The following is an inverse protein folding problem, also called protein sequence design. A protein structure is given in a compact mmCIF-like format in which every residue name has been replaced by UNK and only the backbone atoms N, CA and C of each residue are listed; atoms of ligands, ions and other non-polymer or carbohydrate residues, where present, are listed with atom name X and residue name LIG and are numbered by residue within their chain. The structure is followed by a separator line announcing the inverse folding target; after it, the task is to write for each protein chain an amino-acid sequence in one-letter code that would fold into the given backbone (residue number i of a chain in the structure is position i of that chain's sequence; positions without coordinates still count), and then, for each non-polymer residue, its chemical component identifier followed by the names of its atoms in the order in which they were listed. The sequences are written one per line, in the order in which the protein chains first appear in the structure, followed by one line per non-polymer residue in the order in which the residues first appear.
data_IF_025725731488
#
_entry.id   IF_025725731488
#
_cell.length_a   1.000
_cell.length_b   1.000
_cell.length_c   1.000
_cell.angle_alpha   90.00
_cell.angle_beta   90.00
_cell.angle_gamma   90.00
#
_symmetry.space_group_name_H-M   'P 1'
#
loop_
_entity.id
_entity.type
_entity.pdbx_description
1 polymer ?
#
# COMPACT_ATOMS: atom_id res chain seq x y z
N UNK A 1 22.95 -13.52 0.16
CA UNK A 1 23.15 -12.46 -1.03
C UNK A 1 21.50 -11.60 -0.78
N UNK A 2 22.71 -10.22 -0.29
CA UNK A 2 21.14 -9.19 -0.46
C UNK A 2 20.51 -9.12 -1.49
N UNK A 3 19.39 -8.75 -1.47
CA UNK A 3 18.27 -8.44 -2.31
C UNK A 3 19.17 -7.21 -3.55
N UNK A 4 19.32 -6.03 -2.73
CA UNK A 4 19.76 -4.69 -3.17
C UNK A 4 21.03 -5.13 -4.23
N UNK A 5 21.62 -5.98 -3.35
CA UNK A 5 23.01 -6.31 -4.59
C UNK A 5 22.56 -6.87 -5.64
N UNK A 6 21.38 -7.88 -5.65
CA UNK A 6 20.99 -8.49 -7.33
C UNK A 6 19.94 -7.41 -8.22
N UNK A 7 20.35 -5.97 -7.61
CA UNK A 7 20.26 -4.49 -8.78
C UNK A 7 18.78 -4.39 -8.76
N UNK A 8 17.61 -5.07 -7.99
CA UNK A 8 16.27 -4.96 -7.75
C UNK A 8 16.07 -3.53 -7.76
N UNK A 9 14.94 -2.75 -7.89
CA UNK A 9 14.93 -1.09 -7.83
C UNK A 9 13.44 -0.58 -7.26
N UNK A 10 12.81 -1.66 -6.64
CA UNK A 10 12.00 -1.02 -5.42
C UNK A 10 11.73 -2.43 -4.58
N UNK A 11 11.47 -2.11 -3.18
CA UNK A 11 10.98 -2.89 -2.16
C UNK A 11 10.03 -3.14 -1.69
N UNK A 12 8.97 -3.86 -2.13
CA UNK A 12 7.10 -3.71 -1.51
C UNK A 12 7.30 -4.97 -0.41
N UNK A 13 6.45 -4.31 1.03
CA UNK A 13 6.45 -4.63 2.08
C UNK A 13 4.84 -5.16 2.49
N UNK A 14 4.34 -5.61 3.02
CA UNK A 14 2.77 -5.93 3.20
C UNK A 14 2.72 -6.15 5.08
N UNK A 15 3.38 -4.86 5.88
CA UNK A 15 3.11 -5.19 7.13
C UNK A 15 1.60 -5.17 7.53
N UNK A 16 0.86 -6.68 8.36
CA UNK A 16 -0.37 -6.68 8.02
C UNK A 16 -0.92 -6.48 9.90
N UNK A 17 -2.39 -5.95 10.30
CA UNK A 17 -2.55 -5.99 11.25
C UNK A 17 -2.34 -7.47 12.52
N UNK A 18 -2.44 -8.63 12.30
CA UNK A 18 -1.91 -9.47 12.60
C UNK A 18 -0.32 -10.30 12.62
N UNK A 19 0.29 -9.00 12.05
CA UNK A 19 1.95 -9.11 12.38
C UNK A 19 2.42 -10.71 11.62
N UNK A 20 1.66 -10.94 10.58
CA UNK A 20 2.30 -12.08 9.73
C UNK A 20 3.32 -11.24 8.92
N UNK A 21 4.35 -12.04 8.97
CA UNK A 21 5.71 -11.73 7.98
C UNK A 21 6.30 -10.79 8.09
N UNK A 22 5.42 -9.76 8.14
CA UNK A 22 6.21 -7.90 8.08
C UNK A 22 5.30 -7.54 9.11
N UNK A 23 6.09 -6.93 9.92
CA UNK A 23 5.95 -6.19 11.49
C UNK A 23 6.18 -4.76 11.30
N UNK A 24 5.21 -3.89 11.99
CA UNK A 24 5.67 -2.22 12.08
C UNK A 24 7.41 -1.91 12.43
N UNK A 25 7.82 -2.89 13.55
CA UNK A 25 9.20 -3.03 13.50
C UNK A 25 10.08 -3.31 12.40
N UNK A 26 9.90 -4.03 11.63
CA UNK A 26 10.47 -4.31 10.06
C UNK A 26 10.40 -3.76 9.56
N UNK A 27 9.44 -2.67 8.91
CA UNK A 27 9.02 -1.75 8.26
C UNK A 27 10.27 -0.66 9.07
N UNK A 28 10.03 0.14 9.83
CA UNK A 28 11.13 0.45 10.65
C UNK A 28 12.37 0.53 10.51
N UNK A 29 12.84 -0.87 10.03
CA UNK A 29 14.75 -1.58 9.80
C UNK A 29 15.01 -1.34 8.71
N UNK A 30 13.68 -1.44 8.36
CA UNK A 30 13.90 -1.21 6.41
C UNK A 30 13.89 -0.32 5.67
N UNK A 31 13.28 0.96 6.38
CA UNK A 31 13.19 1.96 6.09
C UNK A 31 14.78 2.83 6.86
N UNK A 32 15.54 2.37 7.65
CA UNK A 32 17.18 3.16 8.05
C UNK A 32 18.01 2.03 6.51
N UNK A 33 17.62 1.11 5.98
CA UNK A 33 19.07 0.21 5.61
C UNK A 33 18.36 0.34 3.91
N UNK A 34 17.46 0.87 3.86
CA UNK A 34 17.20 0.92 2.36
C UNK A 34 17.59 1.83 1.52
N UNK A 35 18.69 2.23 0.36
CA UNK A 35 19.32 3.16 -0.12
C UNK A 35 18.18 4.11 -1.08
N UNK A 36 18.36 5.48 -0.81
CA UNK A 36 17.53 6.39 -1.23
C UNK A 36 16.98 5.83 -2.95
N UNK A 37 18.01 5.17 -3.65
CA UNK A 37 17.79 5.00 -5.25
C UNK A 37 16.80 3.96 -5.43
N UNK A 38 16.81 3.09 -3.82
CA UNK A 38 15.53 1.72 -4.24
C UNK A 38 14.03 2.29 -3.86
N UNK A 39 13.10 1.78 -4.54
CA UNK A 39 12.17 2.49 -4.06
C UNK A 39 11.71 1.82 -2.93
N UNK A 40 10.86 2.37 -2.26
CA UNK A 40 10.34 1.50 -0.44
C UNK A 40 8.71 1.92 -1.16
N UNK A 41 7.80 0.82 -1.35
CA UNK A 41 6.36 0.43 -1.32
C UNK A 41 6.17 -0.01 0.02
N UNK A 42 5.24 0.26 0.75
CA UNK A 42 4.32 -0.06 1.40
C UNK A 42 2.74 -0.56 0.97
N UNK A 43 2.72 -1.37 0.94
CA UNK A 43 1.51 -2.49 0.78
C UNK A 43 0.40 -2.64 1.92
N UNK A 44 -0.93 -1.96 1.61
CA UNK A 44 -2.19 -2.67 2.85
C UNK A 44 -3.45 -2.21 2.75
N UNK A 45 -4.23 -2.88 3.64
CA UNK A 45 -5.59 -2.11 3.42
C UNK A 45 -5.55 -0.67 4.27
N UNK A 46 -6.06 0.44 3.57
CA UNK A 46 -6.12 1.59 3.96
C UNK A 46 -6.79 1.97 4.99
N UNK A 47 -7.96 1.09 5.55
CA UNK A 47 -9.00 0.99 6.51
C UNK A 47 -8.47 0.24 7.76
N UNK A 48 -7.58 -0.21 7.54
CA UNK A 48 -7.09 -0.48 9.00
C UNK A 48 -6.67 -0.26 10.13
N UNK A 49 -7.62 -0.22 11.31
CA UNK A 49 -7.11 0.90 12.28
C UNK A 49 -6.40 0.53 12.95
N UNK A 50 -6.11 1.00 13.72
CA UNK A 50 -4.74 0.57 15.27
C UNK A 50 -5.31 -0.93 15.62
N UNK A 51 -4.71 -1.39 16.41
CA UNK A 51 -4.24 -2.62 17.41
C UNK A 51 -3.27 -1.88 18.52
N UNK A 52 -3.27 -3.45 19.82
CA UNK A 52 -2.25 -3.11 20.61
C UNK A 52 -0.70 -3.06 19.88
N UNK A 53 -0.72 -3.48 18.68
CA UNK A 53 0.97 -3.66 18.14
C UNK A 53 1.24 -3.25 16.31
N UNK A 54 0.02 -2.48 16.42
CA UNK A 54 -0.39 -2.13 14.54
C UNK A 54 -0.88 -1.05 14.69
N UNK A 55 -0.25 0.06 14.35
CA UNK A 55 -0.56 1.48 14.66
C UNK A 55 -2.03 2.00 13.54
N UNK A 56 -2.00 1.18 12.79
CA UNK A 56 -2.87 1.30 11.24
C UNK A 56 -2.22 1.55 10.27
N UNK A 57 -2.86 1.14 9.10
CA UNK A 57 -1.91 1.48 7.87
C UNK A 57 -1.88 3.28 7.93
N UNK A 58 -2.25 3.93 7.73
CA UNK A 58 -2.51 5.30 7.39
C UNK A 58 -1.26 5.80 8.13
N UNK A 59 -1.12 5.28 9.53
CA UNK A 59 0.05 5.73 10.54
C UNK A 59 1.40 5.46 9.85
N UNK A 60 1.29 4.27 9.28
CA UNK A 60 2.71 3.71 9.05
C UNK A 60 2.98 4.73 7.53
N UNK A 61 2.20 4.77 6.69
CA UNK A 61 2.54 5.86 5.19
C UNK A 61 2.86 7.27 6.29
N UNK A 62 1.85 7.58 7.06
CA UNK A 62 2.36 8.66 7.38
C UNK A 62 3.78 9.48 8.16
N UNK A 63 4.35 7.97 8.78
CA UNK A 63 5.41 8.34 9.96
C UNK A 63 6.72 8.08 8.93
N UNK A 64 6.56 6.86 7.92
CA UNK A 64 7.97 5.87 7.45
C UNK A 64 7.81 7.17 5.80
N UNK A 65 6.56 8.06 5.44
CA UNK A 65 6.54 8.72 3.87
C UNK A 65 7.69 7.37 3.05
N UNK A 66 6.73 6.29 2.33
CA UNK A 66 7.70 5.19 1.66
C UNK A 66 7.53 6.26 -0.16
N UNK A 67 7.86 5.69 -0.77
CA UNK A 67 7.76 6.64 -2.08
C UNK A 67 6.58 6.10 -2.91
N UNK A 68 6.10 4.97 -2.66
CA UNK A 68 4.95 3.99 -3.04
C UNK A 68 3.71 4.10 -1.38
N UNK A 69 2.77 3.78 -1.88
CA UNK A 69 1.74 2.88 -0.99
C UNK A 69 0.54 2.49 -1.68
N UNK A 70 0.88 1.13 -1.92
CA UNK A 70 -0.22 0.59 -2.65
C UNK A 70 -1.22 -0.36 -1.90
N UNK A 71 -2.25 0.27 -2.44
CA UNK A 71 -3.73 0.36 -1.32
C UNK A 71 -4.31 -1.16 -1.89
N UNK A 72 -4.58 -2.17 -0.82
CA UNK A 72 -5.11 -3.65 -1.08
C UNK A 72 -6.44 -3.42 -0.24
N UNK A 73 -7.67 -3.97 -0.64
CA UNK A 73 -8.84 -4.68 0.28
C UNK A 73 -8.96 -5.56 1.21
N UNK A 74 -7.56 -6.04 1.62
CA UNK A 74 -7.43 -7.43 1.88
C UNK A 74 -8.22 -7.07 3.75
N UNK A 75 -8.53 -7.92 3.98
CA UNK A 75 -8.77 -8.46 5.45
C UNK A 75 -8.29 -9.43 5.93
N UNK A 76 -8.22 -9.34 7.41
CA UNK A 76 -7.05 -9.57 7.92
C UNK A 76 -7.46 -11.41 8.15
N UNK A 77 -8.70 -12.07 7.77
CA UNK A 77 -8.98 -13.03 7.86
C UNK A 77 -9.13 -13.90 6.77
N UNK A 78 -8.18 -12.97 5.56
CA UNK A 78 -7.45 -14.07 4.28
C UNK A 78 -6.17 -14.15 4.21
N UNK A 79 -5.95 -15.73 3.67
CA UNK A 79 -4.61 -15.96 4.12
C UNK A 79 -3.64 -14.98 2.75
N UNK A 80 -4.03 -14.38 1.45
CA UNK A 80 -3.11 -13.52 0.92
C UNK A 80 -4.23 -12.56 0.03
N UNK A 81 -4.18 -11.79 -0.72
CA UNK A 81 -4.74 -11.06 -1.24
C UNK A 81 -5.41 -11.88 -2.82
N UNK A 82 -6.94 -12.04 -2.88
CA UNK A 82 -7.67 -12.76 -3.73
C UNK A 82 -8.54 -12.00 -4.16
N UNK A 83 -9.00 -10.44 -3.99
CA UNK A 83 -9.52 -9.73 -5.14
C UNK A 83 -8.67 -7.96 -4.96
N UNK A 84 -9.16 -6.92 -5.77
CA UNK A 84 -8.99 -5.25 -6.10
C UNK A 84 -10.52 -5.09 -5.03
N UNK A 85 -9.97 -3.81 -5.31
CA UNK A 85 -11.43 -2.88 -5.01
C UNK A 85 -12.39 -2.77 -6.23
N UNK A 86 -13.88 -3.10 -5.34
CA UNK A 86 -14.93 -2.92 -6.45
C UNK A 86 -15.28 -0.85 -6.25
N UNK A 87 -14.92 -0.56 -7.62
CA UNK A 87 -14.69 0.64 -7.87
C UNK A 87 -16.27 1.01 -8.62
N UNK A 88 -17.23 -0.06 -8.23
CA UNK A 88 -18.42 0.15 -9.01
C UNK A 88 -19.37 1.33 -8.33
N UNK A 89 -18.81 1.59 -7.05
CA UNK A 89 -19.62 2.73 -6.56
C UNK A 89 -18.44 3.36 -5.97
N UNK A 90 -19.32 5.08 -6.12
CA UNK A 90 -18.29 5.71 -5.21
C UNK A 90 -17.62 5.43 -3.68
N UNK A 91 -16.12 5.51 -3.44
CA UNK A 91 -15.89 5.31 -1.95
C UNK A 91 -14.73 6.98 -1.88
N UNK A 92 -15.64 7.55 -0.49
CA UNK A 92 -15.39 8.53 -0.54
C UNK A 92 -13.81 8.93 0.40
N UNK A 93 -14.12 7.57 1.40
CA UNK A 93 -12.99 7.29 1.82
C UNK A 93 -11.82 7.26 1.25
N UNK A 94 -11.92 6.03 0.11
CA UNK A 94 -10.83 5.80 -0.26
C UNK A 94 -10.04 7.24 -1.04
N UNK A 95 -11.19 7.83 -1.52
CA UNK A 95 -11.16 9.30 -2.52
C UNK A 95 -9.93 10.32 -1.28
N UNK A 96 -10.86 10.29 -0.37
CA UNK A 96 -9.79 11.17 0.79
C UNK A 96 -8.21 10.46 1.02
N UNK A 97 -8.40 8.83 1.10
CA UNK A 97 -6.60 8.75 1.15
C UNK A 97 -5.87 8.72 0.06
N UNK A 98 -6.74 8.83 -1.51
CA UNK A 98 -5.52 9.26 -2.01
C UNK A 98 -5.28 10.52 -2.26
N UNK A 99 -5.93 11.55 -1.80
CA UNK A 99 -6.22 13.34 -1.87
C UNK A 99 -4.40 13.03 -0.93
N UNK A 100 -5.00 12.52 0.50
CA UNK A 100 -3.64 12.50 1.47
C UNK A 100 -2.43 12.03 0.85
N UNK A 101 -2.64 11.16 0.39
CA UNK A 101 -0.52 10.09 0.00
C UNK A 101 -0.61 11.65 -1.19
N UNK A 102 -1.21 12.35 -1.79
CA UNK A 102 -0.95 12.99 -3.11
C UNK A 102 -0.92 14.32 -2.38
N UNK A 103 -1.04 14.97 -1.14
CA UNK A 103 -0.68 15.64 -0.34
C UNK A 103 0.57 15.94 0.19
N UNK A 104 0.87 14.48 0.48
CA UNK A 104 2.34 13.84 1.15
C UNK A 104 3.52 13.84 0.19
N UNK A 105 2.98 14.03 -1.73
CA UNK A 105 3.51 13.32 -2.06
C UNK A 105 4.55 12.19 -2.52
N UNK A 106 3.16 10.94 -1.91
CA UNK A 106 3.46 9.70 -1.83
C UNK A 106 2.68 8.95 -3.51
N UNK A 107 3.25 8.19 -4.25
CA UNK A 107 2.92 7.46 -5.30
C UNK A 107 1.53 6.59 -5.32
N UNK A 108 0.23 7.22 -5.06
CA UNK A 108 -0.47 5.95 -4.80
C UNK A 108 -1.02 4.82 -6.30
N UNK A 109 -0.43 3.32 -5.41
CA UNK A 109 -1.20 2.49 -6.25
C UNK A 109 -2.32 1.41 -5.64
N UNK A 110 -3.32 1.18 -6.16
CA UNK A 110 -4.48 0.16 -6.43
C UNK A 110 -4.86 -0.96 -6.91
N UNK A 111 -5.01 -2.15 -5.76
CA UNK A 111 -5.59 -3.20 -6.69
C UNK A 111 -6.64 -3.17 -7.37
N UNK A 112 -6.83 -3.61 -8.11
CA UNK A 112 -8.40 -3.55 -8.77
C UNK A 112 -8.59 -4.85 -9.88
N UNK A 113 -9.21 -5.69 -9.70
CA UNK A 113 -9.48 -6.67 -10.69
C UNK A 113 -9.77 -6.55 -11.97
N UNK A 114 -9.50 -7.26 -13.20
CA UNK A 114 -8.94 -6.74 -14.69
C UNK A 114 -10.41 -6.32 -15.58
N UNK A 115 -10.91 -5.50 -15.01
CA UNK A 115 -12.30 -4.90 -15.26
C UNK A 115 -11.67 -3.46 -16.14
N UNK A 116 -12.28 -3.19 -17.62
CA UNK A 116 -11.95 -1.84 -17.90
C UNK A 116 -12.91 -0.49 -17.14
N UNK A 117 -13.89 -0.33 -16.73
CA UNK A 117 -14.74 0.11 -16.46
C UNK A 117 -13.81 0.67 -14.51
N UNK A 118 -13.23 -0.99 -13.92
CA UNK A 118 -12.55 0.00 -12.70
C UNK A 118 -11.16 0.57 -13.33
N UNK A 119 -10.70 0.46 -13.81
CA UNK A 119 -9.31 1.45 -14.68
C UNK A 119 -10.00 2.67 -15.18
N UNK A 120 -11.83 3.07 -15.70
CA UNK A 120 -11.48 4.54 -15.89
C UNK A 120 -11.72 4.83 -14.80
N UNK A 121 -12.50 3.99 -13.66
CA UNK A 121 -12.82 4.81 -12.50
C UNK A 121 -11.66 5.16 -11.04
N UNK A 122 -10.60 4.16 -11.61
CA UNK A 122 -9.17 4.19 -10.68
C UNK A 122 -8.70 5.93 -11.23
N UNK A 123 -8.53 5.85 -12.94
CA UNK A 123 -7.98 7.10 -12.98
C UNK A 123 -8.81 8.37 -12.56
N UNK A 124 -10.38 8.09 -12.68
CA UNK A 124 -11.06 9.31 -12.24
C UNK A 124 -10.42 9.52 -10.29
N UNK A 125 -10.29 8.95 -9.69
CA UNK A 125 -10.07 8.77 -8.82
C UNK A 125 -8.84 9.53 -8.50
N UNK A 126 -7.84 9.68 -9.66
CA UNK A 126 -6.44 9.92 -9.72
C UNK A 126 -5.57 8.95 -8.68
N UNK A 127 -5.71 7.93 -8.99
CA UNK A 127 -4.20 7.14 -8.60
C UNK A 127 -3.50 7.19 -9.69
N UNK A 128 -2.17 6.85 -9.10
CA UNK A 128 -1.18 6.94 -10.02
C UNK A 128 -0.48 5.72 -10.78
N UNK A 129 -1.10 4.63 -9.98
CA UNK A 129 -0.61 3.07 -10.90
C UNK A 129 -1.68 2.53 -10.41
N UNK A 130 -1.74 1.27 -10.88
CA UNK A 130 -3.12 0.35 -10.78
C UNK A 130 -2.24 -1.41 -10.89
N UNK A 131 -2.48 -2.04 -10.09
CA UNK A 131 -2.06 -3.35 -9.75
C UNK A 131 -2.76 -4.65 -9.63
N UNK A 132 -3.06 -4.98 -11.33
CA UNK A 132 -4.27 -6.16 -11.58
C UNK A 132 -3.78 -7.65 -10.82
N UNK A 133 -5.49 -7.97 -10.52
CA UNK A 133 -5.32 -9.30 -9.58
C UNK A 133 -5.70 -10.19 -10.69
#
# INVERSE_FOLDING_TARGET
MNIIDSGCHGITVHPRPDLRHITPKDVAELKKIIPNNIEFNIEGNPFEQPNDEYPGYMELINFYQPDQATLVPDDTMQKTSDHGFDLSKPNLELEKIIKTLKSLNIRSSIFIDPDIEHLKRAKDLGVDRVELY
#
